data_IF_854684269794
#
_entry.id   IF_854684269794
#
_cell.length_a   1.000
_cell.length_b   1.000
_cell.length_c   1.000
_cell.angle_alpha   90.00
_cell.angle_beta   90.00
_cell.angle_gamma   90.00
#
_symmetry.space_group_name_H-M   'P 1'
#
loop_
_entity.id
_entity.type
_entity.pdbx_description
1 polymer ?
#
# COMPACT_ATOMS: atom_id res chain seq x y z
N UNK A 1 0.74 -0.08 17.62
CA UNK A 1 0.30 1.27 16.90
C UNK A 1 0.36 1.16 15.66
N UNK A 2 -0.66 1.14 14.71
CA UNK A 2 -0.28 1.21 13.11
C UNK A 2 0.37 2.74 13.08
N UNK A 3 1.93 2.49 12.67
CA UNK A 3 3.20 4.11 13.31
C UNK A 3 2.04 5.30 12.76
N UNK A 4 1.34 6.36 13.60
CA UNK A 4 0.83 7.48 13.62
C UNK A 4 0.41 8.21 12.17
N UNK A 5 -0.14 6.90 11.55
CA UNK A 5 -0.59 7.23 9.89
C UNK A 5 0.69 7.45 9.16
N UNK A 6 2.25 7.92 9.42
CA UNK A 6 3.36 8.11 8.88
C UNK A 6 3.89 7.51 7.65
N UNK A 7 3.26 6.06 8.04
CA UNK A 7 4.07 5.10 7.37
C UNK A 7 3.26 4.18 6.18
N UNK A 8 3.73 3.86 4.99
CA UNK A 8 2.75 3.58 4.03
C UNK A 8 3.11 1.87 4.08
N UNK A 9 4.05 1.35 4.92
CA UNK A 9 4.30 -0.06 5.17
C UNK A 9 2.59 -0.82 5.49
N UNK A 10 2.27 -0.21 6.70
CA UNK A 10 0.93 -1.18 6.96
C UNK A 10 -0.40 -1.08 6.27
N UNK A 11 -0.50 0.03 5.04
CA UNK A 11 -1.39 -0.29 4.12
C UNK A 11 -1.20 -1.03 3.33
N UNK A 12 0.29 -0.93 2.85
CA UNK A 12 0.62 -1.90 1.21
C UNK A 12 0.28 -3.54 2.16
N UNK A 13 1.26 -3.66 3.21
CA UNK A 13 0.71 -5.42 3.73
C UNK A 13 -0.85 -5.83 3.94
N UNK A 14 -1.74 -4.65 4.34
CA UNK A 14 -2.86 -4.96 4.32
C UNK A 14 -3.82 -5.05 3.05
N UNK A 15 -3.47 -4.05 2.23
CA UNK A 15 -3.67 -4.37 1.00
C UNK A 15 -3.86 -5.95 0.33
N UNK A 16 -2.29 -6.27 0.62
CA UNK A 16 -1.82 -7.28 0.03
C UNK A 16 -2.31 -8.30 0.55
N UNK A 17 -1.74 -8.31 1.52
CA UNK A 17 -2.38 -9.86 2.36
C UNK A 17 -3.83 -10.01 3.31
N UNK A 18 -4.37 -9.30 2.97
CA UNK A 18 -6.15 -9.27 3.55
C UNK A 18 -6.78 -8.82 2.29
N UNK A 19 -6.86 -7.92 1.46
CA UNK A 19 -7.66 -7.37 0.60
C UNK A 19 -7.92 -8.24 -0.26
N UNK A 20 -6.46 -9.02 -0.72
CA UNK A 20 -6.36 -10.21 -1.69
C UNK A 20 -6.96 -11.35 -0.96
N UNK A 21 -6.89 -11.56 -0.12
CA UNK A 21 -7.98 -12.74 0.43
C UNK A 21 -8.89 -12.77 0.65
N UNK A 22 -9.88 -11.09 0.90
CA UNK A 22 -10.99 -11.27 1.05
C UNK A 22 -11.33 -10.93 -0.68
N UNK A 23 -10.74 -10.68 -1.67
CA UNK A 23 -11.51 -10.60 -3.53
C UNK A 23 -11.91 -9.22 -3.20
N UNK A 24 -11.51 -8.30 -2.28
CA UNK A 24 -11.79 -6.98 -2.24
C UNK A 24 -10.95 -6.05 -3.20
N UNK A 25 -11.62 -5.98 -4.51
CA UNK A 25 -10.74 -5.07 -5.32
C UNK A 25 -10.35 -3.87 -5.42
N UNK A 26 -11.39 -3.49 -5.12
CA UNK A 26 -11.96 -2.01 -4.38
C UNK A 26 -11.02 -1.34 -3.34
N UNK A 27 -11.30 -2.35 -2.53
CA UNK A 27 -10.34 -2.12 -1.52
C UNK A 27 -8.85 -1.71 -1.22
N UNK A 28 -8.17 -2.85 -2.08
CA UNK A 28 -7.46 -3.08 -2.29
C UNK A 28 -6.86 -1.92 -3.09
N UNK A 29 -7.11 -1.57 -4.03
CA UNK A 29 -6.57 -0.51 -5.39
C UNK A 29 -6.93 1.00 -4.35
N UNK A 30 -8.18 1.42 -3.41
CA UNK A 30 -7.98 2.29 -2.43
C UNK A 30 -6.76 2.51 -1.45
N UNK A 31 -6.32 1.05 -0.70
CA UNK A 31 -5.84 1.17 0.17
C UNK A 31 -4.29 1.31 0.08
N UNK A 32 -3.89 0.90 -1.77
CA UNK A 32 -2.92 1.00 -2.16
C UNK A 32 -2.56 2.42 -3.05
N UNK A 33 -3.56 3.23 -3.10
CA UNK A 33 -3.46 5.10 -3.70
C UNK A 33 -3.35 5.74 -2.48
N UNK A 34 -3.88 5.34 -1.39
CA UNK A 34 -3.51 6.00 0.00
C UNK A 34 -1.99 5.94 0.47
N UNK A 35 -1.38 4.79 0.09
CA UNK A 35 -0.19 4.46 0.64
C UNK A 35 0.59 5.49 -0.33
N UNK A 36 0.25 6.26 -1.70
CA UNK A 36 0.67 6.57 -2.26
C UNK A 36 1.49 7.87 -2.29
N UNK A 37 -0.13 8.42 -1.53
CA UNK A 37 -0.04 10.25 -1.12
C UNK A 37 0.33 10.43 0.05
N UNK A 38 1.13 9.34 0.93
CA UNK A 38 1.71 9.85 2.35
C UNK A 38 3.22 10.90 1.78
N UNK A 39 2.95 11.28 2.64
CA UNK A 39 4.15 12.55 2.13
C UNK A 39 5.12 11.75 2.92
N UNK A 40 6.37 10.93 2.33
CA UNK A 40 7.65 10.85 2.65
C UNK A 40 8.82 11.58 3.33
N UNK A 41 8.01 12.33 3.81
CA UNK A 41 9.40 13.78 3.81
C UNK A 41 8.78 14.28 5.52
N UNK A 42 7.66 13.67 5.73
CA UNK A 42 7.06 14.16 7.25
C UNK A 42 7.74 13.33 8.02
N UNK A 43 8.78 12.12 7.83
CA UNK A 43 8.95 10.83 8.68
C UNK A 43 10.15 10.74 7.85
N UNK A 44 11.52 11.49 8.34
CA UNK A 44 12.90 11.31 7.63
C UNK A 44 13.25 10.07 8.15
N UNK A 45 13.05 9.39 9.61
CA UNK A 45 13.62 8.17 9.74
C UNK A 45 13.12 7.30 9.15
N UNK A 46 11.68 7.39 8.47
CA UNK A 46 10.74 6.17 7.86
C UNK A 46 10.59 6.38 6.63
N UNK A 47 12.06 7.73 5.70
CA UNK A 47 11.66 8.12 4.54
C UNK A 47 12.15 6.57 3.40
N UNK A 48 13.04 6.14 3.82
CA UNK A 48 13.65 5.22 2.96
C UNK A 48 12.29 3.89 2.81
N UNK A 49 11.96 3.30 4.19
CA UNK A 49 10.89 2.37 4.11
C UNK A 49 9.50 2.94 3.52
N UNK A 50 9.01 4.29 3.93
CA UNK A 50 7.85 4.71 2.48
C UNK A 50 8.26 4.77 1.32
N UNK A 51 9.22 4.84 0.82
CA UNK A 51 9.30 5.39 -0.36
C UNK A 51 9.45 3.61 -1.26
N UNK A 52 10.07 2.67 0.06
CA UNK A 52 9.97 1.29 -0.73
C UNK A 52 8.67 0.91 -1.19
N UNK A 53 7.98 0.98 -0.09
CA UNK A 53 6.62 0.59 0.43
C UNK A 53 5.36 1.42 -0.71
N UNK A 54 6.03 2.78 -1.50
CA UNK A 54 5.44 3.21 -2.26
C UNK A 54 5.77 2.92 -3.64
N UNK A 55 7.20 2.16 -3.96
CA UNK A 55 7.26 1.54 -5.12
C UNK A 55 6.68 -0.08 -5.31
N UNK A 56 6.37 -0.79 -4.30
CA UNK A 56 5.71 -1.61 -3.92
C UNK A 56 4.21 -1.41 -4.00
N UNK A 57 3.41 -0.26 -4.04
CA UNK A 57 2.14 -0.09 -3.75
C UNK A 57 2.11 0.11 -5.63
N UNK A 58 2.55 0.63 -6.17
CA UNK A 58 2.82 1.19 -7.95
C UNK A 58 2.68 -0.49 -8.57
N UNK A 59 3.91 -1.43 -8.25
CA UNK A 59 3.93 -2.28 -8.51
C UNK A 59 2.60 -3.94 -8.36
N UNK A 60 2.23 -3.48 -6.96
CA UNK A 60 1.12 -4.38 -7.06
C UNK A 60 -0.27 -3.78 -7.79
N UNK A 61 -0.90 -2.11 -7.60
CA UNK A 61 -1.51 -1.68 -8.61
C UNK A 61 -1.40 -2.13 -10.31
N UNK A 62 -0.02 -2.03 -10.90
CA UNK A 62 0.05 -2.57 -11.98
C UNK A 62 -0.27 -4.32 -12.51
N UNK A 63 -0.53 -4.41 -11.17
CA UNK A 63 -0.82 -6.52 -11.15
C UNK A 63 -2.40 -7.02 -10.62
N UNK A 64 -3.11 -5.69 -10.49
CA UNK A 64 -4.50 -5.85 -10.35
C UNK A 64 -5.16 -7.21 -11.13
N UNK A 65 -5.08 -6.70 -12.34
CA UNK A 65 -5.71 -7.89 -13.06
C UNK A 65 -5.12 -9.10 -13.18
N UNK A 66 -3.94 -9.66 -12.26
CA UNK A 66 -3.42 -11.19 -12.37
C UNK A 66 -3.78 -11.24 -10.75
N UNK A 67 -4.40 -10.03 -9.69
CA UNK A 67 -4.16 -10.46 -8.67
C UNK A 67 -5.83 -10.84 -8.38
N UNK A 68 -6.55 -10.60 -9.44
CA UNK A 68 -8.37 -10.50 -9.13
C UNK A 68 -8.54 -10.63 -10.22
N UNK A 69 -8.57 -11.93 -10.93
CA UNK A 69 -9.22 -12.44 -12.35
C UNK A 69 -10.36 -12.35 -11.80
N UNK A 70 -11.26 -12.45 -13.12
CA UNK A 70 -12.45 -12.30 -13.51
C UNK A 70 -12.88 -13.73 -13.21
#
# INVERSE_FOLDING_TARGET
ALGEGRQAGPLVVYAENVLVAQKDKTGFQNMLRQALKLNVNASPANRQLNLAMQRRARWLLGRTDKLFPN
#
